data_IF_331846491321
#
_entry.id   IF_331846491321
#
_cell.length_a   1.000
_cell.length_b   1.000
_cell.length_c   1.000
_cell.angle_alpha   90.00
_cell.angle_beta   90.00
_cell.angle_gamma   90.00
#
_symmetry.space_group_name_H-M   'P 1'
#
loop_
_entity.id
_entity.type
_entity.pdbx_description
1 polymer ?
#
# COMPACT_ATOMS: atom_id res chain seq x y z
N UNK A 1 38.97 -59.62 -17.81
CA UNK A 1 37.84 -59.89 -18.20
C UNK A 1 36.66 -58.73 -17.26
N UNK A 2 36.14 -58.11 -17.88
CA UNK A 2 36.29 -57.56 -19.40
C UNK A 2 36.56 -55.87 -19.50
N UNK A 3 37.32 -55.89 -20.49
CA UNK A 3 38.04 -54.45 -20.61
C UNK A 3 37.24 -54.09 -22.04
N UNK A 4 35.84 -52.96 -22.58
CA UNK A 4 36.17 -52.37 -23.67
C UNK A 4 35.57 -51.01 -23.75
N UNK A 5 35.77 -50.38 -24.77
CA UNK A 5 35.92 -48.92 -25.30
C UNK A 5 34.78 -48.76 -26.21
N UNK A 6 33.96 -47.58 -25.98
CA UNK A 6 33.21 -47.29 -27.00
C UNK A 6 32.38 -45.76 -26.36
N UNK A 7 32.79 -44.21 -26.55
CA UNK A 7 33.51 -43.77 -28.07
C UNK A 7 33.02 -43.46 -29.21
N UNK A 8 31.83 -42.47 -29.05
CA UNK A 8 31.49 -41.83 -30.02
C UNK A 8 30.53 -40.55 -29.93
N UNK A 9 31.56 -39.30 -29.87
CA UNK A 9 32.00 -38.27 -30.48
C UNK A 9 31.33 -37.99 -31.58
N UNK A 10 30.40 -36.66 -31.94
CA UNK A 10 30.44 -35.80 -33.04
C UNK A 10 29.44 -34.86 -32.68
N UNK A 11 30.05 -33.42 -32.48
CA UNK A 11 30.71 -32.07 -32.42
C UNK A 11 30.63 -31.58 -34.19
N UNK A 12 29.43 -31.05 -34.18
CA UNK A 12 29.64 -29.84 -35.37
C UNK A 12 29.19 -28.78 -34.83
N UNK A 13 30.16 -27.72 -35.50
CA UNK A 13 30.18 -26.49 -34.77
C UNK A 13 29.78 -25.39 -36.29
N UNK A 14 29.38 -23.79 -35.56
CA UNK A 14 28.59 -23.22 -36.51
C UNK A 14 29.31 -22.23 -37.48
N UNK A 15 29.15 -22.01 -38.48
CA UNK A 15 29.22 -20.37 -38.96
C UNK A 15 27.73 -20.38 -39.53
N UNK A 16 27.07 -19.28 -39.79
CA UNK A 16 27.56 -17.81 -40.33
C UNK A 16 26.42 -16.50 -40.25
N UNK A 17 26.37 -15.37 -39.55
CA UNK A 17 26.47 -14.35 -39.96
C UNK A 17 25.71 -13.39 -40.87
N UNK A 18 24.98 -12.57 -39.90
CA UNK A 18 24.22 -11.08 -40.69
C UNK A 18 23.34 -10.63 -41.86
N UNK A 19 22.61 -10.02 -42.07
CA UNK A 19 22.03 -9.34 -42.50
C UNK A 19 20.91 -8.19 -41.65
N UNK A 20 20.74 -6.43 -42.15
CA UNK A 20 20.28 -5.70 -40.55
C UNK A 20 19.12 -5.44 -41.38
N UNK A 21 18.07 -4.30 -40.44
CA UNK A 21 17.47 -3.28 -40.78
C UNK A 21 16.17 -4.16 -41.35
N UNK A 22 14.78 -3.78 -40.68
CA UNK A 22 14.24 -2.62 -39.83
C UNK A 22 13.22 -3.09 -39.34
N UNK A 23 13.06 -2.66 -38.10
CA UNK A 23 11.68 -2.42 -37.30
C UNK A 23 12.39 -1.94 -35.89
N UNK A 24 12.03 -0.62 -35.74
CA UNK A 24 11.70 0.26 -34.67
C UNK A 24 10.63 0.35 -33.66
N UNK A 25 10.75 -0.70 -32.56
CA UNK A 25 9.73 -0.21 -31.71
C UNK A 25 10.23 0.93 -30.67
N UNK A 26 9.74 1.78 -30.62
CA UNK A 26 10.10 2.68 -29.47
C UNK A 26 10.06 1.97 -28.05
N UNK A 27 11.23 2.47 -27.31
CA UNK A 27 11.91 2.48 -25.84
C UNK A 27 10.84 2.00 -24.82
N UNK A 28 11.59 1.02 -24.27
CA UNK A 28 11.92 0.59 -22.72
C UNK A 28 11.15 0.86 -21.79
N UNK A 29 10.84 0.06 -21.40
CA UNK A 29 10.45 -0.51 -19.80
C UNK A 29 10.77 0.26 -18.74
N UNK A 30 10.50 1.22 -18.37
CA UNK A 30 10.94 2.27 -17.43
C UNK A 30 10.87 1.64 -16.04
N UNK A 31 12.12 0.94 -15.52
CA UNK A 31 11.98 0.17 -13.67
C UNK A 31 12.40 1.65 -13.27
N UNK A 32 11.36 2.01 -12.85
CA UNK A 32 11.53 3.21 -11.54
C UNK A 32 10.17 3.92 -11.06
N UNK A 33 9.44 3.45 -10.31
CA UNK A 33 7.79 3.89 -9.89
C UNK A 33 7.75 5.30 -9.37
N UNK A 34 8.96 6.30 -9.22
CA UNK A 34 8.84 7.36 -8.33
C UNK A 34 10.25 8.38 -8.68
N UNK A 35 10.09 9.04 -9.94
CA UNK A 35 9.99 10.27 -10.04
C UNK A 35 9.43 11.85 -9.80
N UNK A 36 9.97 12.25 -9.51
CA UNK A 36 9.41 13.73 -8.85
C UNK A 36 7.85 14.96 -10.43
N UNK A 37 6.85 14.47 -9.54
CA UNK A 37 6.12 15.37 -10.62
C UNK A 37 6.23 16.69 -9.95
N UNK A 38 7.31 17.29 -10.82
CA UNK A 38 7.34 18.87 -10.41
C UNK A 38 7.38 19.85 -11.66
N UNK A 39 6.94 18.79 -12.86
CA UNK A 39 6.92 19.82 -14.22
C UNK A 39 5.53 19.62 -15.02
N UNK A 40 4.32 20.00 -13.94
CA UNK A 40 3.33 20.09 -14.67
C UNK A 40 2.56 21.59 -14.21
N UNK A 41 2.77 22.50 -14.03
CA UNK A 41 2.79 23.50 -13.82
C UNK A 41 3.63 24.49 -14.91
N UNK A 42 3.32 25.23 -16.08
CA UNK A 42 3.35 26.26 -17.16
C UNK A 42 4.03 27.64 -16.00
N UNK A 43 5.06 27.72 -15.76
CA UNK A 43 5.15 29.19 -15.25
C UNK A 43 5.11 30.11 -16.38
N UNK A 44 3.55 29.82 -16.42
CA UNK A 44 3.07 31.26 -17.68
C UNK A 44 3.73 32.43 -17.08
N UNK A 45 4.70 32.76 -17.56
CA UNK A 45 4.77 34.80 -17.73
C UNK A 45 3.79 35.01 -19.14
N UNK A 46 2.36 35.39 -18.29
CA UNK A 46 1.66 36.06 -18.91
C UNK A 46 2.26 37.57 -18.93
N UNK A 47 2.28 38.42 -19.96
CA UNK A 47 2.52 39.28 -20.50
C UNK A 47 1.60 40.27 -19.81
N UNK A 48 2.03 41.28 -19.11
CA UNK A 48 1.32 42.18 -18.39
C UNK A 48 0.90 43.53 -19.33
N UNK A 49 -0.60 43.16 -19.93
CA UNK A 49 -0.72 44.49 -20.79
C UNK A 49 -1.21 45.35 -19.79
N UNK A 50 -1.04 46.63 -19.66
CA UNK A 50 -1.00 47.69 -19.40
C UNK A 50 -2.69 47.82 -19.06
N UNK A 51 -3.07 47.51 -17.82
CA UNK A 51 -4.58 48.27 -17.68
C UNK A 51 -4.87 50.40 -17.14
N UNK A 52 -5.41 51.11 -17.74
CA UNK A 52 -5.42 52.39 -17.54
C UNK A 52 -5.50 52.63 -16.18
N UNK A 53 -4.25 53.95 -15.76
CA UNK A 53 -4.38 54.17 -14.50
C UNK A 53 -5.51 55.15 -14.50
N UNK A 54 -6.57 54.90 -13.88
CA UNK A 54 -7.30 55.38 -13.45
C UNK A 54 -6.41 56.56 -12.28
N UNK A 55 -6.62 57.95 -12.25
CA UNK A 55 -6.37 58.73 -11.42
C UNK A 55 -6.45 58.92 -9.88
N UNK A 56 -5.38 58.62 -9.16
CA UNK A 56 -5.22 58.53 -7.74
C UNK A 56 -6.41 60.18 -7.12
N UNK A 57 -7.81 60.02 -7.00
CA UNK A 57 -8.20 61.23 -5.85
C UNK A 57 -7.73 60.91 -4.39
N UNK A 58 -7.00 61.83 -4.02
CA UNK A 58 -6.76 61.69 -2.66
C UNK A 58 -7.40 61.79 -1.30
N UNK A 59 -8.63 61.97 -1.63
CA UNK A 59 -9.40 62.17 -0.74
C UNK A 59 -11.16 61.71 -0.72
N UNK A 60 -10.68 60.43 -0.60
CA UNK A 60 -12.30 59.37 -0.56
C UNK A 60 -11.59 58.26 0.28
N UNK A 61 -11.55 58.23 1.46
CA UNK A 61 -11.60 57.13 2.21
C UNK A 61 -12.90 56.78 3.63
N UNK A 62 -13.64 56.75 2.97
CA UNK A 62 -15.22 56.59 3.57
C UNK A 62 -14.71 54.99 4.24
N UNK A 63 -14.63 54.58 4.98
CA UNK A 63 -14.80 53.07 4.99
C UNK A 63 -16.09 52.62 5.16
N UNK A 64 -15.89 51.33 4.01
CA UNK A 64 -17.02 51.22 3.27
C UNK A 64 -16.90 50.00 4.25
N UNK A 65 -18.24 49.57 5.40
CA UNK A 65 -18.88 48.94 6.12
C UNK A 65 -19.36 48.25 5.13
N UNK A 66 -19.79 46.31 5.30
CA UNK A 66 -20.64 45.81 4.64
C UNK A 66 -20.14 45.02 3.19
N UNK A 67 -18.71 44.09 3.96
CA UNK A 67 -18.68 43.01 2.60
C UNK A 67 -18.93 42.32 3.99
N UNK A 68 -20.28 41.03 3.99
CA UNK A 68 -20.00 40.08 5.52
C UNK A 68 -18.87 38.87 4.36
N UNK A 69 -17.71 39.01 5.37
CA UNK A 69 -16.82 38.48 4.83
C UNK A 69 -17.65 36.88 5.26
N UNK A 70 -17.85 35.60 4.06
CA UNK A 70 -18.63 34.67 3.94
C UNK A 70 -17.64 33.89 5.50
N UNK A 71 -18.17 33.54 6.38
CA UNK A 71 -18.55 32.79 7.60
C UNK A 71 -17.31 31.47 7.04
N UNK A 72 -15.89 32.09 7.42
CA UNK A 72 -15.22 30.43 6.72
C UNK A 72 -15.77 29.28 7.74
N UNK A 73 -16.19 28.51 6.80
CA UNK A 73 -16.81 27.01 7.08
C UNK A 73 -15.89 26.27 7.82
N UNK A 74 -15.65 26.62 8.74
CA UNK A 74 -14.33 25.75 10.02
C UNK A 74 -14.48 24.21 9.28
N UNK A 75 -13.89 23.59 8.81
CA UNK A 75 -13.70 22.39 8.30
C UNK A 75 -14.41 21.52 9.34
N UNK A 76 -15.34 20.91 9.57
CA UNK A 76 -15.89 19.83 10.70
C UNK A 76 -14.72 18.84 10.88
N UNK A 77 -13.94 18.93 11.92
CA UNK A 77 -13.12 17.81 12.08
C UNK A 77 -13.94 16.47 12.47
N UNK A 78 -14.46 15.74 11.54
CA UNK A 78 -14.59 14.31 11.78
C UNK A 78 -14.17 14.07 12.85
N UNK A 79 -14.70 13.40 13.99
CA UNK A 79 -13.67 12.60 15.45
C UNK A 79 -13.05 11.71 14.74
N UNK A 80 -11.67 11.51 15.03
CA UNK A 80 -11.02 10.22 14.46
C UNK A 80 -11.76 9.22 15.52
N UNK A 81 -12.38 8.09 14.73
CA UNK A 81 -12.92 6.92 15.72
C UNK A 81 -11.74 6.40 15.78
N UNK A 82 -11.35 6.12 17.03
CA UNK A 82 -10.13 5.32 17.76
C UNK A 82 -10.55 3.94 17.63
N UNK A 83 -9.97 2.95 17.12
CA UNK A 83 -10.16 1.68 17.42
C UNK A 83 -9.62 0.46 18.04
N UNK A 84 -9.49 -0.28 18.87
CA UNK A 84 -8.72 -1.55 19.38
C UNK A 84 -7.69 -2.20 18.12
N UNK A 85 -6.43 -2.19 18.39
CA UNK A 85 -6.03 -3.17 17.10
C UNK A 85 -6.82 -4.77 17.55
N UNK A 86 -6.91 -5.44 18.44
CA UNK A 86 -7.11 -7.02 18.62
C UNK A 86 -8.60 -6.96 17.68
N UNK A 87 -9.36 -5.99 17.66
CA UNK A 87 -10.67 -5.69 17.44
C UNK A 87 -10.81 -5.74 15.81
N UNK A 88 -10.20 -5.18 15.05
CA UNK A 88 -10.33 -4.80 14.20
C UNK A 88 -8.74 -5.89 12.93
N UNK A 89 -8.46 -6.14 13.83
CA UNK A 89 -7.40 -7.46 13.05
C UNK A 89 -7.83 -8.71 12.78
N UNK A 90 -9.29 -9.16 12.40
CA UNK A 90 -10.08 -10.23 12.83
C UNK A 90 -10.01 -10.27 10.96
N UNK A 91 -10.11 -11.64 10.71
CA UNK A 91 -10.60 -12.49 9.54
C UNK A 91 -12.59 -12.96 9.73
N UNK A 92 -12.95 -12.22 10.66
CA UNK A 92 -14.34 -12.82 10.55
C UNK A 92 -15.57 -10.93 10.09
N UNK A 93 -14.26 -10.25 10.09
CA UNK A 93 -15.36 -8.94 9.83
C UNK A 93 -16.05 -9.27 8.00
N UNK A 94 -17.45 -8.39 8.78
CA UNK A 94 -18.12 -8.55 7.10
C UNK A 94 -18.35 -7.09 6.41
N UNK A 95 -19.12 -7.41 5.37
CA UNK A 95 -19.30 -5.84 4.34
C UNK A 95 -19.91 -5.16 5.15
N UNK A 96 -20.96 -5.65 5.47
CA UNK A 96 -21.76 -4.85 6.71
C UNK A 96 -21.23 -4.02 7.36
N UNK A 97 -20.81 -5.09 8.81
CA UNK A 97 -19.91 -4.52 9.47
C UNK A 97 -19.23 -3.46 9.11
N UNK A 98 -18.56 -3.40 7.85
CA UNK A 98 -17.47 -2.40 7.71
C UNK A 98 -18.07 -1.10 7.37
N UNK A 99 -18.89 -1.36 6.15
CA UNK A 99 -20.01 -0.07 5.92
C UNK A 99 -20.51 0.98 7.42
N UNK A 100 -21.09 -0.30 8.44
CA UNK A 100 -21.40 0.64 9.78
C UNK A 100 -20.60 1.02 10.05
N UNK A 101 -19.56 0.51 10.64
CA UNK A 101 -18.21 1.19 11.17
C UNK A 101 -17.36 1.60 10.61
N UNK A 102 -17.16 2.07 9.58
CA UNK A 102 -16.22 2.99 9.00
C UNK A 102 -17.21 4.04 8.35
N UNK A 103 -16.40 5.69 8.38
CA UNK A 103 -17.02 6.46 8.22
C UNK A 103 -17.12 6.67 6.55
N UNK A 104 -15.63 6.36 6.23
CA UNK A 104 -15.40 5.92 4.83
C UNK A 104 -14.41 5.31 4.35
N UNK A 105 -15.27 4.35 3.47
CA UNK A 105 -14.69 2.95 2.71
C UNK A 105 -14.47 3.26 1.25
N UNK A 106 -13.21 2.72 0.69
CA UNK A 106 -13.11 2.90 -0.61
C UNK A 106 -13.08 1.57 -0.82
N UNK A 107 -13.85 1.02 -2.16
CA UNK A 107 -14.37 0.29 -2.71
C UNK A 107 -13.30 -0.20 -4.34
N UNK A 108 -13.24 -0.89 -4.66
CA UNK A 108 -12.84 -1.64 -6.23
C UNK A 108 -11.51 -1.71 -6.06
N UNK A 109 -10.38 -2.02 -4.92
CA UNK A 109 -9.28 -2.32 -5.12
C UNK A 109 -9.61 -4.16 -5.13
N UNK A 110 -9.34 -4.66 -6.64
CA UNK A 110 -9.41 -6.03 -6.61
C UNK A 110 -8.04 -6.37 -6.58
N UNK A 111 -7.15 -7.30 -5.59
CA UNK A 111 -6.41 -8.74 -5.76
C UNK A 111 -7.32 -9.59 -6.47
N UNK A 112 -6.59 -10.47 -7.41
CA UNK A 112 -6.63 -11.95 -7.88
C UNK A 112 -8.30 -12.09 -7.35
N UNK A 113 -9.62 -12.49 -7.73
CA UNK A 113 -10.42 -13.39 -7.49
C UNK A 113 -11.01 -12.45 -5.80
N UNK A 114 -10.83 -11.40 -5.21
CA UNK A 114 -10.82 -10.91 -4.60
C UNK A 114 -11.58 -9.01 -4.32
N UNK A 115 -12.32 -8.72 -3.68
CA UNK A 115 -12.63 -8.00 -3.68
C UNK A 115 -12.71 -7.21 -2.14
N UNK A 116 -11.87 -5.70 -2.76
CA UNK A 116 -11.01 -5.03 -1.18
C UNK A 116 -12.02 -4.11 -0.87
N UNK A 117 -12.26 -4.21 0.38
CA UNK A 117 -12.83 -3.23 0.91
C UNK A 117 -11.69 -1.99 2.28
N UNK A 118 -11.35 -0.56 1.67
CA UNK A 118 -9.76 -0.06 2.37
C UNK A 118 -10.57 1.30 3.45
N UNK A 119 -10.27 1.15 4.37
CA UNK A 119 -10.58 2.44 5.35
C UNK A 119 -9.24 2.55 5.89
N UNK A 120 -9.47 3.92 6.86
CA UNK A 120 -8.72 4.94 7.35
C UNK A 120 -8.37 4.08 9.02
N UNK A 121 -7.71 3.82 9.46
CA UNK A 121 -7.54 3.23 10.83
C UNK A 121 -6.28 4.01 11.56
N UNK A 122 -7.30 4.67 12.91
CA UNK A 122 -5.97 5.09 13.67
C UNK A 122 -6.51 4.57 15.34
N UNK A 123 -5.26 3.64 15.76
CA UNK A 123 -5.53 2.89 17.14
C UNK A 123 -5.13 4.03 18.67
N UNK A 124 -4.83 4.84 18.49
CA UNK A 124 -4.80 5.67 19.48
C UNK A 124 -3.58 7.05 19.52
N UNK A 125 -3.27 7.44 20.46
CA UNK A 125 -2.02 8.64 21.09
C UNK A 125 -1.05 8.59 21.21
N UNK A 126 -0.73 7.12 21.88
CA UNK A 126 0.42 6.13 22.44
C UNK A 126 1.56 6.09 21.25
N UNK A 127 2.26 5.94 21.65
CA UNK A 127 4.02 5.38 20.77
C UNK A 127 3.84 4.08 20.40
N UNK A 128 3.08 3.47 20.89
CA UNK A 128 2.75 1.71 20.17
C UNK A 128 1.38 1.93 19.24
N UNK A 129 0.68 3.02 19.44
CA UNK A 129 -0.48 2.97 18.25
C UNK A 129 -0.31 3.24 17.16
N UNK A 130 -0.65 2.89 15.83
CA UNK A 130 -0.68 2.35 14.86
C UNK A 130 -1.89 3.81 13.69
N UNK A 131 -1.19 4.04 13.05
CA UNK A 131 -1.80 4.89 12.14
C UNK A 131 -1.90 4.96 10.84
N UNK A 132 -2.59 4.43 9.53
CA UNK A 132 -2.38 3.89 8.67
C UNK A 132 -3.80 3.43 7.56
N UNK A 133 -3.69 2.32 6.81
CA UNK A 133 -5.01 1.84 6.43
C UNK A 133 -5.06 0.50 6.41
N UNK A 134 -6.23 -0.06 6.89
CA UNK A 134 -6.33 -1.82 6.72
C UNK A 134 -7.53 -1.45 5.29
N UNK A 135 -6.91 -2.73 4.65
CA UNK A 135 -8.01 -3.29 3.84
C UNK A 135 -8.43 -4.39 4.17
N UNK A 136 -9.95 -5.16 3.80
CA UNK A 136 -10.57 -6.38 3.97
C UNK A 136 -10.85 -6.62 2.51
N UNK A 137 -10.46 -8.23 2.49
CA UNK A 137 -10.40 -8.56 1.19
C UNK A 137 -11.08 -9.47 1.19
N UNK A 138 -12.18 -9.89 0.19
CA UNK A 138 -13.46 -10.67 0.44
C UNK A 138 -13.46 -11.88 -0.97
N UNK A 139 -13.43 -12.81 -0.86
CA UNK A 139 -13.93 -13.84 -1.99
C UNK A 139 -15.31 -13.33 -2.64
N UNK A 140 -15.81 -13.74 -3.57
CA UNK A 140 -17.12 -14.06 -4.15
C UNK A 140 -18.37 -14.07 -3.45
N UNK A 141 -18.16 -15.36 -2.29
CA UNK A 141 -19.31 -15.93 -1.15
C UNK A 141 -19.10 -14.62 0.09
N UNK A 142 -18.27 -13.62 -0.15
CA UNK A 142 -18.66 -12.35 0.57
C UNK A 142 -17.63 -13.04 1.68
N UNK A 143 -16.72 -13.84 2.01
CA UNK A 143 -16.32 -14.34 2.91
C UNK A 143 -14.57 -13.38 2.86
N UNK A 144 -14.54 -12.74 4.16
CA UNK A 144 -13.27 -12.14 4.61
C UNK A 144 -12.21 -13.32 4.54
N UNK A 145 -12.15 -13.10 3.34
CA UNK A 145 -9.89 -14.12 3.14
C UNK A 145 -8.97 -13.46 3.37
N UNK A 146 -8.80 -12.54 3.09
CA UNK A 146 -7.25 -11.40 3.81
C UNK A 146 -7.64 -9.69 4.00
N UNK A 147 -6.50 -9.92 5.24
CA UNK A 147 -6.91 -8.58 5.57
C UNK A 147 -5.05 -8.05 5.11
N UNK A 148 -5.01 -6.73 5.15
CA UNK A 148 -3.83 -6.28 4.75
C UNK A 148 -3.39 -4.56 5.73
N UNK A 149 -2.72 -4.53 6.10
CA UNK A 149 -2.47 -2.77 7.18
C UNK A 149 -1.24 -2.56 6.06
N UNK A 150 -1.39 -1.03 6.02
CA UNK A 150 -0.25 -0.36 5.41
C UNK A 150 0.02 0.76 6.72
N UNK A 151 1.06 0.95 7.26
CA UNK A 151 1.23 2.21 8.08
C UNK A 151 2.52 2.17 9.12
N UNK A 152 1.95 3.41 10.11
CA UNK A 152 3.46 3.88 10.80
C UNK A 152 3.28 3.01 12.14
N UNK A 153 4.18 3.06 13.15
CA UNK A 153 4.20 3.23 14.55
C UNK A 153 5.49 4.16 14.91
N UNK A 154 5.38 4.59 16.32
CA UNK A 154 6.92 4.53 16.89
C UNK A 154 7.38 3.61 17.75
N UNK A 155 6.41 2.49 18.05
CA UNK A 155 6.68 0.94 19.08
C UNK A 155 5.76 -0.12 17.96
N UNK A 156 6.50 -1.25 17.73
CA UNK A 156 6.01 -2.10 17.11
C UNK A 156 5.73 -3.44 17.97
N UNK A 157 6.32 -3.32 19.10
CA UNK A 157 6.34 -4.70 20.12
C UNK A 157 4.75 -5.10 20.71
N UNK A 158 3.90 -4.14 20.65
CA UNK A 158 2.45 -5.02 20.70
C UNK A 158 1.54 -5.17 19.41
N UNK A 159 1.97 -4.88 18.39
CA UNK A 159 1.78 -5.46 17.21
C UNK A 159 2.37 -6.24 16.71
N UNK A 160 3.60 -6.81 17.29
CA UNK A 160 4.26 -8.03 16.83
C UNK A 160 3.61 -9.06 17.95
N UNK A 161 3.54 -8.53 19.20
CA UNK A 161 2.89 -9.87 20.25
C UNK A 161 1.42 -9.85 19.86
N UNK A 162 0.69 -9.00 19.83
CA UNK A 162 -0.84 -8.95 19.06
C UNK A 162 -0.79 -10.03 17.99
N UNK A 163 0.10 -9.97 17.11
CA UNK A 163 0.10 -10.77 15.44
C UNK A 163 0.45 -11.68 15.97
N UNK A 164 1.56 -12.26 16.46
CA UNK A 164 1.81 -13.54 16.91
C UNK A 164 1.19 -14.37 17.70
N UNK A 165 0.18 -13.72 18.59
CA UNK A 165 -1.03 -13.97 19.40
C UNK A 165 -2.23 -14.86 18.55
N UNK A 166 -2.59 -13.66 17.91
CA UNK A 166 -3.54 -13.91 16.66
C UNK A 166 -3.61 -15.12 15.75
N UNK A 167 -2.19 -14.89 15.34
CA UNK A 167 -2.02 -15.54 13.52
C UNK A 167 -1.07 -16.14 13.71
N UNK A 168 -0.51 -16.31 14.65
CA UNK A 168 1.04 -17.49 15.05
C UNK A 168 1.85 -17.11 14.00
N UNK A 169 2.11 -15.52 13.61
CA UNK A 169 3.65 -14.96 13.30
C UNK A 169 4.73 -15.63 14.22
N UNK A 170 5.42 -16.34 13.72
CA UNK A 170 6.96 -15.83 14.34
C UNK A 170 7.92 -15.24 13.63
N UNK A 171 9.07 -14.79 14.42
CA UNK A 171 10.22 -13.97 13.68
C UNK A 171 10.90 -15.24 11.96
N UNK A 172 11.08 -14.40 11.00
CA UNK A 172 11.55 -15.25 9.82
C UNK A 172 12.33 -14.14 9.79
N UNK A 173 13.85 -15.09 9.15
CA UNK A 173 15.10 -14.73 8.38
C UNK A 173 14.69 -13.34 7.22
N UNK A 174 15.49 -12.38 7.65
CA UNK A 174 15.22 -11.29 6.78
C UNK A 174 15.74 -11.15 5.37
N UNK A 175 14.98 -10.27 4.68
CA UNK A 175 15.34 -10.10 3.19
C UNK A 175 17.17 -9.02 2.93
N UNK A 176 17.34 -8.17 4.24
CA UNK A 176 17.54 -6.97 4.52
C UNK A 176 18.17 -6.82 6.10
N UNK A 177 18.94 -5.59 5.93
CA UNK A 177 19.93 -5.30 7.38
C UNK A 177 18.94 -4.47 8.23
N UNK A 178 17.83 -4.20 7.80
CA UNK A 178 16.79 -3.18 8.45
C UNK A 178 15.68 -3.60 8.22
N UNK A 179 15.37 -4.66 8.13
CA UNK A 179 13.53 -4.94 7.94
C UNK A 179 13.02 -6.50 8.94
N UNK A 180 12.56 -6.20 9.91
CA UNK A 180 12.01 -7.42 10.66
C UNK A 180 10.93 -7.97 10.12
N UNK A 181 11.11 -9.46 9.89
CA UNK A 181 10.29 -10.34 9.10
C UNK A 181 9.52 -11.17 10.60
N UNK A 182 8.05 -11.37 10.29
CA UNK A 182 7.34 -12.62 11.00
C UNK A 182 6.86 -12.46 9.88
N UNK A 183 6.21 -14.51 9.74
CA UNK A 183 5.74 -14.78 8.78
C UNK A 183 5.05 -16.36 9.56
N UNK A 184 3.78 -16.50 9.31
CA UNK A 184 2.97 -17.91 9.70
C UNK A 184 3.48 -18.53 8.27
N UNK A 185 3.71 -19.58 8.28
CA UNK A 185 3.60 -20.96 7.48
C UNK A 185 2.96 -21.93 7.28
N UNK A 186 2.07 -22.30 6.18
CA UNK A 186 1.27 -23.52 6.47
C UNK A 186 1.93 -24.72 5.25
N UNK A 187 2.13 -26.05 5.26
CA UNK A 187 2.75 -26.26 4.19
C UNK A 187 3.95 -26.21 3.72
N UNK A 188 4.82 -25.19 4.15
CA UNK A 188 6.01 -24.35 3.74
C UNK A 188 5.96 -23.49 2.77
N UNK A 189 4.39 -22.80 2.52
CA UNK A 189 4.22 -21.39 2.11
C UNK A 189 3.96 -20.39 2.90
N UNK A 190 4.30 -18.92 2.78
CA UNK A 190 4.25 -17.83 3.47
C UNK A 190 2.30 -17.88 3.34
N UNK A 191 1.84 -17.88 4.83
CA UNK A 191 0.17 -17.11 4.40
C UNK A 191 0.09 -16.24 5.05
N UNK A 192 0.92 -15.75 6.27
CA UNK A 192 0.61 -13.85 6.56
C UNK A 192 2.12 -13.80 7.13
N UNK A 193 2.29 -12.42 6.82
CA UNK A 193 3.86 -11.92 6.98
C UNK A 193 3.30 -10.21 7.67
N UNK A 194 4.40 -10.11 8.30
CA UNK A 194 4.45 -8.80 9.31
C UNK A 194 5.89 -8.77 8.69
N UNK A 195 6.08 -6.88 7.99
CA UNK A 195 7.17 -6.68 8.06
C UNK A 195 6.92 -4.72 8.40
N UNK A 196 8.54 -4.92 9.35
CA UNK A 196 8.61 -3.57 10.15
C UNK A 196 9.94 -2.94 9.23
N UNK A 197 9.94 -1.80 9.19
CA UNK A 197 11.33 -1.25 8.67
C UNK A 197 11.35 0.41 9.34
N UNK A 198 12.89 0.66 9.98
CA UNK A 198 12.61 1.77 10.43
C UNK A 198 12.23 2.85 9.79
N UNK A 199 12.00 4.17 9.94
CA UNK A 199 11.37 5.07 8.63
C UNK A 199 13.12 5.51 8.33
N UNK A 200 12.94 6.18 7.20
CA UNK A 200 14.25 6.68 6.38
C UNK A 200 15.22 7.82 7.26
N UNK A 201 13.87 8.34 8.16
CA UNK A 201 14.30 9.56 8.78
C UNK A 201 13.48 9.78 9.90
N UNK A 202 14.14 9.62 11.49
CA UNK A 202 13.24 9.55 12.41
C UNK A 202 13.64 10.91 13.07
N UNK A 203 12.51 11.65 13.47
CA UNK A 203 12.44 12.82 14.06
C UNK A 203 11.92 12.66 15.46
N UNK A 204 12.35 13.59 16.39
CA UNK A 204 12.20 13.54 17.84
C UNK A 204 10.45 14.15 17.79
N UNK A 205 9.84 15.28 16.55
CA UNK A 205 8.87 15.87 16.87
C UNK A 205 7.89 14.96 15.74
N UNK A 206 8.02 13.98 15.98
CA UNK A 206 7.14 12.51 15.41
C UNK A 206 7.40 11.15 16.25
N UNK A 207 6.95 11.19 16.97
CA UNK A 207 7.08 9.87 18.16
C UNK A 207 6.64 8.67 16.94
N UNK A 208 5.14 8.79 16.66
CA UNK A 208 4.35 7.68 16.14
C UNK A 208 4.95 7.44 14.53
N UNK A 209 6.18 7.87 14.66
CA UNK A 209 6.44 7.03 12.56
C UNK A 209 8.19 7.23 12.89
N UNK A 210 8.31 6.18 13.65
CA UNK A 210 9.18 5.62 13.84
C UNK A 210 9.78 4.40 12.90
N UNK A 211 8.75 3.89 12.70
CA UNK A 211 8.59 2.49 11.61
C UNK A 211 7.12 2.30 10.88
N UNK A 212 7.61 2.34 9.98
CA UNK A 212 7.15 2.16 8.88
C UNK A 212 6.68 0.49 8.96
N UNK A 213 5.44 -0.26 8.79
CA UNK A 213 4.58 -1.34 9.12
C UNK A 213 3.50 -1.66 8.18
N UNK A 214 4.33 -3.21 7.73
CA UNK A 214 3.09 -3.11 6.38
C UNK A 214 3.22 -4.75 6.96
N UNK A 215 1.34 -5.39 6.82
CA UNK A 215 0.96 -6.79 7.05
C UNK A 215 -0.04 -7.11 6.53
N UNK A 216 0.26 -8.63 6.10
CA UNK A 216 -0.96 -9.14 5.97
C UNK A 216 -1.46 -10.51 6.56
N UNK A 217 -2.51 -11.21 6.41
CA UNK A 217 -2.70 -11.92 7.27
C UNK A 217 -4.47 -12.82 5.91
N UNK A 218 -3.75 -13.87 5.81
CA UNK A 218 -5.18 -14.58 4.97
C UNK A 218 -5.38 -15.95 5.73
N UNK A 219 -6.51 -16.08 5.64
CA UNK A 219 -7.63 -17.28 5.64
C UNK A 219 -6.81 -18.16 4.70
N UNK A 220 -6.12 -19.25 4.90
CA UNK A 220 -5.66 -20.17 4.10
C UNK A 220 -6.75 -20.73 3.25
N UNK A 221 -7.40 -21.03 1.83
CA UNK A 221 -7.54 -21.16 1.17
C UNK A 221 -6.54 -21.59 -0.21
N UNK A 222 -6.41 -22.81 -0.11
CA UNK A 222 -5.70 -23.28 -2.00
C UNK A 222 -7.11 -23.52 -2.99
N UNK A 223 -7.08 -22.60 -3.53
CA UNK A 223 -8.13 -22.01 -4.67
C UNK A 223 -8.41 -23.76 -5.61
N UNK A 224 -7.25 -24.09 -5.71
CA UNK A 224 -6.60 -25.46 -6.59
C UNK A 224 -7.50 -26.30 -6.18
N UNK A 225 -7.78 -26.63 -4.70
CA UNK A 225 -8.73 -27.97 -4.69
C UNK A 225 -10.06 -27.98 -4.44
N UNK A 226 -10.58 -26.46 -4.93
CA UNK A 226 -12.00 -26.87 -5.18
C UNK A 226 -12.27 -26.77 -6.68
N UNK A 227 -11.32 -26.74 -7.94
CA UNK A 227 -11.55 -27.27 -9.00
C UNK A 227 -11.59 -29.00 -9.58
N UNK A 228 -11.04 -29.61 -8.46
CA UNK A 228 -11.10 -30.98 -8.45
C UNK A 228 -11.98 -31.90 -7.73
N UNK A 229 -12.99 -31.01 -7.11
CA UNK A 229 -13.95 -31.81 -6.85
C UNK A 229 -15.16 -32.18 -8.18
N UNK A 230 -15.33 -30.96 -9.00
CA UNK A 230 -16.11 -30.15 -9.91
C UNK A 230 -15.87 -31.02 -11.15
N UNK A 231 -14.72 -31.54 -11.13
CA UNK A 231 -14.63 -32.23 -12.92
C UNK A 231 -14.73 -33.82 -12.69
N UNK A 232 -14.88 -34.15 -11.48
CA UNK A 232 -15.70 -35.75 -11.23
C UNK A 232 -16.60 -36.28 -10.60
N UNK A 233 -17.80 -35.79 -10.96
CA UNK A 233 -19.05 -35.93 -10.97
C UNK A 233 -19.61 -35.66 -12.40
#
# INVERSE_FOLDING_TARGET
>A
MFLFRFLFRRLVAVPMLVAAAVSVPYFLKAKDPWRPVKQLFPSGNAQRDALPQAALDPTGFAPRRDTPVADLVKPRLEPVQVYAAEEVFTLDMTIDDILRRWPRVSTGLSELELFGYRVPLVTGIAEHDLAGSLTYYFDSGNVCQRLAFEGTTGNADELIRLLASQHNLRQAPAEGPSVYVFRSAWNGQAVSELRIRPAAIVRADQPHRRFDVSFYVSRFQPTWIQRQVMTNR
#
